data_IF_087689506867
#
_entry.id   IF_087689506867
#
_cell.length_a   1.000
_cell.length_b   1.000
_cell.length_c   1.000
_cell.angle_alpha   90.00
_cell.angle_beta   90.00
_cell.angle_gamma   90.00
#
_symmetry.space_group_name_H-M   'P 1'
#
loop_
_entity.id
_entity.type
_entity.pdbx_description
1 polymer ?
#
# COMPACT_ATOMS: atom_id res chain seq x y z
N UNK A 1 14.28 2.45 -12.88
CA UNK A 1 13.93 3.57 -11.91
C UNK A 1 12.87 2.79 -10.56
N UNK A 2 11.43 2.69 -11.24
CA UNK A 2 10.95 2.19 -10.85
C UNK A 2 10.77 0.59 -10.56
N UNK A 3 11.81 -0.10 -10.94
CA UNK A 3 11.98 -1.56 -10.37
C UNK A 3 12.68 -1.11 -8.64
N UNK A 4 13.66 -0.15 -8.86
CA UNK A 4 14.12 -0.57 -7.41
C UNK A 4 13.27 -0.16 -5.99
N UNK A 5 12.36 0.98 -6.38
CA UNK A 5 11.58 1.26 -5.73
C UNK A 5 10.62 -0.08 -5.30
N UNK A 6 9.95 -0.58 -6.10
CA UNK A 6 9.17 -1.46 -6.47
C UNK A 6 10.09 -3.16 -5.36
N UNK A 7 10.93 -3.25 -5.82
CA UNK A 7 12.08 -4.38 -5.12
C UNK A 7 11.88 -4.03 -3.88
N UNK A 8 12.54 -2.75 -3.91
CA UNK A 8 12.76 -2.59 -2.27
C UNK A 8 11.49 -2.49 -1.31
N UNK A 9 10.75 -2.11 -1.80
CA UNK A 9 9.22 -2.14 -1.09
C UNK A 9 8.91 -3.21 -0.93
N UNK A 10 8.93 -4.55 -1.72
CA UNK A 10 8.63 -5.98 -1.64
C UNK A 10 9.02 -6.54 -0.65
N UNK A 11 10.84 -6.39 -0.70
CA UNK A 11 11.33 -7.17 -0.19
C UNK A 11 11.32 -7.27 1.44
N UNK A 12 10.78 -5.67 1.91
CA UNK A 12 10.66 -4.66 3.21
C UNK A 12 9.42 -5.25 3.58
N UNK A 13 8.19 -5.57 3.06
CA UNK A 13 6.87 -5.81 3.18
C UNK A 13 6.92 -7.62 3.51
N UNK A 14 7.76 -8.44 3.02
CA UNK A 14 8.40 -9.75 3.22
C UNK A 14 9.08 -10.13 4.42
N UNK A 15 9.78 -9.32 4.63
CA UNK A 15 11.34 -9.32 5.62
C UNK A 15 10.57 -8.73 7.20
N UNK A 16 10.08 -7.79 6.99
CA UNK A 16 9.97 -6.76 8.26
C UNK A 16 8.22 -7.41 8.51
N UNK A 17 7.06 -7.59 7.90
CA UNK A 17 5.71 -7.70 7.83
C UNK A 17 5.15 -9.36 7.86
N UNK A 18 5.89 -10.29 7.19
CA UNK A 18 5.69 -11.48 6.66
C UNK A 18 4.64 -11.64 5.88
N UNK A 19 4.90 -10.60 4.79
CA UNK A 19 3.60 -10.78 3.61
C UNK A 19 4.20 -11.78 2.69
N UNK A 20 3.70 -12.42 2.34
CA UNK A 20 3.66 -13.08 1.19
C UNK A 20 4.10 -12.84 -0.08
N UNK A 21 5.15 -13.18 -0.72
CA UNK A 21 6.20 -12.29 -2.11
C UNK A 21 5.04 -12.00 -2.89
N UNK A 22 4.35 -12.70 -3.47
CA UNK A 22 2.77 -12.68 -4.35
C UNK A 22 2.24 -11.24 -4.00
N UNK A 23 1.77 -11.08 -2.66
CA UNK A 23 1.50 -9.78 -2.39
C UNK A 23 1.77 -8.41 -1.99
N UNK A 24 2.96 -8.92 -1.86
CA UNK A 24 4.52 -7.84 -1.43
C UNK A 24 4.29 -7.32 -2.75
N UNK A 25 4.63 -8.03 -4.39
CA UNK A 25 4.81 -7.73 -5.39
C UNK A 25 3.78 -6.69 -5.95
N UNK A 26 2.42 -7.15 -5.15
CA UNK A 26 1.18 -6.44 -5.54
C UNK A 26 0.77 -5.30 -5.22
N UNK A 27 1.14 -4.84 -3.57
CA UNK A 27 1.53 -3.93 -2.84
C UNK A 27 2.72 -3.34 -3.41
N UNK A 28 3.48 -2.97 -3.70
CA UNK A 28 4.44 -2.82 -3.74
C UNK A 28 4.50 -1.73 -5.53
N UNK A 29 3.65 -2.52 -6.46
CA UNK A 29 3.05 -2.09 -7.64
C UNK A 29 2.37 -0.92 -7.64
N UNK A 30 0.91 -1.15 -6.71
CA UNK A 30 0.39 -0.33 -6.18
C UNK A 30 0.66 0.85 -5.51
N UNK A 31 1.98 0.68 -4.84
CA UNK A 31 2.19 1.79 -4.57
C UNK A 31 3.10 2.80 -5.32
N UNK A 32 3.92 1.82 -6.31
CA UNK A 32 4.74 3.02 -7.29
C UNK A 32 3.63 3.91 -8.30
N UNK A 33 2.21 3.26 -8.11
CA UNK A 33 1.21 3.57 -9.10
C UNK A 33 1.01 4.91 -8.18
N UNK A 34 0.44 4.57 -7.05
CA UNK A 34 0.21 6.11 -5.81
C UNK A 34 1.53 6.94 -6.24
N UNK A 35 2.49 6.57 -6.10
CA UNK A 35 3.91 7.37 -5.90
C UNK A 35 4.20 8.23 -7.19
N UNK A 36 4.02 7.38 -8.77
CA UNK A 36 3.94 7.96 -10.10
C UNK A 36 2.41 9.15 -9.91
N UNK A 37 1.49 8.87 -9.64
CA UNK A 37 0.63 9.83 -9.49
C UNK A 37 0.36 11.02 -8.74
N UNK A 38 1.22 10.65 -7.92
CA UNK A 38 1.79 12.32 -7.08
C UNK A 38 3.12 12.20 -6.76
N UNK A 39 4.03 12.39 -7.54
CA UNK A 39 5.11 12.37 -7.95
C UNK A 39 5.99 13.43 -6.85
N UNK A 40 5.35 14.67 -6.73
CA UNK A 40 4.98 16.19 -5.56
C UNK A 40 4.80 15.36 -4.18
N UNK A 41 4.47 14.86 -4.23
CA UNK A 41 4.09 14.40 -2.17
C UNK A 41 5.75 13.71 -1.94
N UNK A 42 6.34 13.02 -2.64
CA UNK A 42 7.48 12.33 -2.80
C UNK A 42 7.89 11.14 -1.63
N UNK A 43 6.77 10.07 -1.85
CA UNK A 43 6.77 9.43 -1.05
C UNK A 43 7.66 8.02 -1.34
N UNK A 44 8.39 7.57 -0.11
CA UNK A 44 9.59 6.62 -0.48
C UNK A 44 8.97 5.31 0.50
N UNK A 45 9.97 4.10 -0.02
CA UNK A 45 10.18 2.59 0.87
C UNK A 45 9.28 3.40 2.48
N UNK A 46 10.42 4.07 3.13
CA UNK A 46 10.18 4.19 4.62
C UNK A 46 9.00 4.43 5.08
N UNK A 47 8.29 5.36 4.48
CA UNK A 47 6.87 5.85 4.38
C UNK A 47 5.47 5.17 4.31
N UNK A 48 5.53 4.11 3.44
CA UNK A 48 4.94 2.98 3.62
C UNK A 48 4.72 2.12 4.38
N UNK A 49 5.98 1.64 5.13
CA UNK A 49 6.43 0.81 6.15
C UNK A 49 5.76 1.77 7.36
N UNK A 50 6.33 3.02 7.86
CA UNK A 50 5.64 3.36 8.91
C UNK A 50 4.37 3.52 8.88
N UNK A 51 3.41 4.02 7.62
CA UNK A 51 1.86 3.95 8.16
C UNK A 51 1.06 2.78 8.04
N UNK A 52 1.95 1.75 7.51
CA UNK A 52 1.42 0.26 7.60
C UNK A 52 1.41 -0.19 9.23
N UNK A 53 2.50 0.27 9.82
CA UNK A 53 2.79 -0.22 11.22
C UNK A 53 1.90 0.88 12.61
N UNK A 54 1.61 2.37 11.66
CA UNK A 54 0.52 3.14 12.12
C UNK A 54 -0.92 2.59 12.09
N UNK A 55 -1.28 1.57 10.97
CA UNK A 55 -2.54 1.34 11.09
C UNK A 55 -3.36 0.97 12.13
N UNK A 56 -4.71 0.58 12.91
CA UNK A 56 -5.06 0.10 13.96
C UNK A 56 -5.44 -1.28 13.69
N UNK A 57 -5.30 -1.90 12.65
CA UNK A 57 -5.69 -3.62 12.25
C UNK A 57 -4.69 -4.66 12.27
N UNK A 58 -5.03 -5.80 12.56
CA UNK A 58 -4.39 -7.10 12.75
C UNK A 58 -4.10 -7.60 11.19
N UNK A 59 -5.01 -7.40 10.13
CA UNK A 59 -4.77 -7.72 9.51
C UNK A 59 -3.76 -7.11 8.38
N UNK A 60 -3.18 -7.38 7.65
CA UNK A 60 -1.94 -6.41 6.87
C UNK A 60 -2.65 -6.61 5.65
N UNK A 61 -3.46 -6.92 5.31
CA UNK A 61 -4.50 -6.23 3.53
C UNK A 61 -5.21 -4.90 4.16
N UNK A 62 -6.02 -4.73 5.58
CA UNK A 62 -6.03 -3.80 5.95
C UNK A 62 -5.24 -2.89 6.45
N UNK A 63 -4.09 -3.01 7.14
CA UNK A 63 -3.37 -1.68 7.85
C UNK A 63 -3.03 -1.49 6.22
N UNK A 64 -2.21 -2.15 5.12
CA UNK A 64 -2.33 -1.49 3.79
C UNK A 64 -3.34 -0.12 3.59
N UNK A 65 -5.14 -1.25 3.16
CA UNK A 65 -5.72 -0.13 2.62
C UNK A 65 -5.85 1.19 3.61
N UNK A 66 -5.83 1.00 4.72
CA UNK A 66 -6.04 1.84 5.80
C UNK A 66 -4.36 3.13 5.70
N UNK A 67 -3.55 2.72 4.93
CA UNK A 67 -2.05 3.68 5.30
C UNK A 67 -2.10 4.22 3.37
N UNK A 68 -2.61 3.62 2.57
CA UNK A 68 -3.34 4.15 1.71
C UNK A 68 -4.29 5.41 1.47
N UNK A 69 -5.23 4.94 2.67
CA UNK A 69 -6.66 5.75 2.25
C UNK A 69 -6.17 7.15 3.40
N UNK A 70 -5.06 6.60 4.02
CA UNK A 70 -4.76 8.00 5.27
C UNK A 70 -3.87 9.27 4.12
N UNK A 71 -2.60 8.21 3.55
CA UNK A 71 -1.79 8.84 2.45
C UNK A 71 -2.75 9.87 2.12
N UNK A 72 -3.73 9.38 1.03
CA UNK A 72 -4.60 10.27 0.46
C UNK A 72 -5.56 11.39 0.76
N UNK A 73 -5.65 10.96 2.34
CA UNK A 73 -6.29 11.88 3.27
C UNK A 73 -5.45 12.81 3.52
N UNK A 74 -3.63 12.88 3.12
CA UNK A 74 -3.16 14.21 3.79
C UNK A 74 -2.39 14.54 1.91
N UNK A 75 -2.72 14.05 0.95
CA UNK A 75 -3.03 14.62 -0.06
C UNK A 75 -4.33 15.54 -0.29
N UNK A 76 -3.88 16.92 -0.67
CA UNK A 76 -5.36 18.11 -0.98
C UNK A 76 -5.82 17.43 -2.33
N UNK A 77 -5.18 16.71 -3.00
CA UNK A 77 -5.26 16.61 -4.77
C UNK A 77 -6.02 14.92 -4.88
N UNK A 78 -5.56 14.55 -3.61
CA UNK A 78 -6.73 12.69 -3.77
C UNK A 78 -7.82 12.59 -3.79
N UNK A 79 -8.68 12.83 -4.64
CA UNK A 79 -10.12 12.39 -4.60
C UNK A 79 -10.28 11.08 -4.14
N UNK A 80 -9.95 9.71 -4.89
CA UNK A 80 -9.94 8.67 -4.83
C UNK A 80 -9.13 7.54 -4.96
N UNK A 81 -8.74 7.03 -3.43
CA UNK A 81 -7.77 5.85 -2.81
C UNK A 81 -7.66 5.06 -3.20
N UNK A 82 -8.95 4.32 -3.69
CA UNK A 82 -9.31 3.21 -4.07
C UNK A 82 -8.45 2.12 -5.20
N UNK A 83 -8.09 2.72 -6.17
CA UNK A 83 -7.49 2.55 -7.57
C UNK A 83 -6.08 1.64 -6.84
N UNK A 84 -5.54 2.30 -5.72
CA UNK A 84 -3.77 2.03 -4.88
C UNK A 84 -4.46 0.73 -3.63
N UNK A 85 -5.52 0.61 -3.26
CA UNK A 85 -5.73 -0.38 -2.45
C UNK A 85 -6.03 -1.71 -3.49
N UNK A 86 -5.19 -2.74 -2.03
CA UNK A 86 -6.03 -4.39 -2.67
C UNK A 86 -7.31 -4.28 -3.51
N UNK A 87 -7.60 -4.93 -4.30
CA UNK A 87 -9.02 -5.39 -4.20
C UNK A 87 -9.31 -6.76 -3.08
N UNK A 88 -10.69 -6.52 -3.33
CA UNK A 88 -11.49 -7.68 -2.56
C UNK A 88 -11.01 -8.17 -1.25
N UNK A 89 -11.03 -7.44 -0.78
CA UNK A 89 -11.20 -7.41 1.37
C UNK A 89 -11.96 -6.85 1.87
N UNK A 90 -13.01 -6.42 0.55
CA UNK A 90 -14.99 -6.13 0.91
C UNK A 90 -15.97 -7.18 0.04
N UNK A 91 -15.17 -8.03 -0.30
CA UNK A 91 -16.01 -9.56 -1.02
C UNK A 91 -15.70 -10.77 -0.03
N UNK A 92 -15.15 -10.79 0.80
CA UNK A 92 -15.62 -11.89 2.13
C UNK A 92 -16.90 -11.74 3.05
N UNK A 93 -17.81 -11.31 2.59
CA UNK A 93 -18.98 -11.05 2.54
C UNK A 93 -20.06 -11.41 1.65
N UNK A 94 -19.61 -11.94 0.65
CA UNK A 94 -20.88 -12.68 -0.39
C UNK A 94 -20.69 -14.41 -0.37
N UNK A 95 -20.28 -14.73 0.85
CA UNK A 95 -20.73 -16.72 0.23
C UNK A 95 -22.35 -16.02 -0.07
N UNK A 96 -22.66 -17.27 -1.33
CA UNK A 96 -23.67 -17.64 -1.30
C UNK A 96 -23.58 -19.00 -2.22
#
# INVERSE_FOLDING_TARGET
MTDDFIETLANRLEEELDCPDEVAGEIAAKADTLRADYEDAGFGVQDFIDHIHEAPYEEFARQWNWAVGDRCHELDDCTDSRPYRLEGFGDVGATN
#
